data_IF_040963252440
#
_entry.id   IF_040963252440
#
_cell.length_a   1.000
_cell.length_b   1.000
_cell.length_c   1.000
_cell.angle_alpha   90.00
_cell.angle_beta   90.00
_cell.angle_gamma   90.00
#
_symmetry.space_group_name_H-M   'P 1'
#
loop_
_entity.id
_entity.type
_entity.pdbx_description
1 polymer ?
#
# COMPACT_ATOMS: atom_id res chain seq x y z
N UNK A 1 -14.56 -43.36 -28.46
CA UNK A 1 -13.67 -42.61 -27.08
C UNK A 1 -13.92 -40.95 -27.07
N UNK A 2 -14.65 -40.45 -26.22
CA UNK A 2 -14.92 -38.51 -26.41
C UNK A 2 -14.17 -38.67 -25.21
N UNK A 3 -13.31 -38.00 -25.38
CA UNK A 3 -12.29 -36.71 -24.79
C UNK A 3 -13.36 -35.92 -24.01
N UNK A 4 -13.72 -35.84 -22.54
CA UNK A 4 -14.78 -34.72 -22.18
C UNK A 4 -13.55 -33.88 -20.96
N UNK A 5 -12.98 -32.98 -22.34
CA UNK A 5 -12.08 -31.96 -20.70
C UNK A 5 -13.07 -30.70 -20.11
N UNK A 6 -13.13 -31.08 -18.73
CA UNK A 6 -14.21 -30.87 -17.82
C UNK A 6 -12.90 -29.41 -18.01
N UNK A 7 -12.97 -28.36 -18.13
CA UNK A 7 -12.61 -26.91 -17.78
C UNK A 7 -12.78 -26.76 -16.49
N UNK A 8 -12.23 -26.97 -15.32
CA UNK A 8 -12.13 -26.43 -14.20
C UNK A 8 -12.07 -24.99 -13.96
N UNK A 9 -13.06 -24.18 -14.23
CA UNK A 9 -12.77 -22.53 -14.30
C UNK A 9 -12.51 -22.66 -12.52
N UNK A 10 -11.41 -22.04 -12.14
CA UNK A 10 -11.00 -22.05 -10.80
C UNK A 10 -11.53 -20.29 -10.96
N UNK A 11 -12.58 -20.09 -10.17
CA UNK A 11 -13.26 -18.89 -9.51
C UNK A 11 -12.01 -18.36 -9.28
N UNK A 12 -11.52 -17.23 -9.79
CA UNK A 12 -10.48 -16.04 -8.95
C UNK A 12 -11.21 -15.66 -7.75
N UNK A 13 -10.41 -16.24 -6.43
CA UNK A 13 -10.94 -15.36 -5.17
C UNK A 13 -10.89 -14.05 -5.40
N UNK A 14 -12.21 -13.10 -5.39
CA UNK A 14 -12.86 -11.64 -5.32
C UNK A 14 -11.79 -11.53 -4.06
N UNK A 15 -10.92 -10.23 -4.61
CA UNK A 15 -10.24 -9.48 -3.35
C UNK A 15 -11.23 -8.62 -2.55
N UNK A 16 -11.28 -8.82 -1.56
CA UNK A 16 -12.09 -7.54 -0.76
C UNK A 16 -10.84 -6.43 -0.42
N UNK A 17 -11.92 -4.95 -0.45
CA UNK A 17 -10.85 -3.48 -0.21
C UNK A 17 -11.67 -2.78 0.60
N UNK A 18 -10.78 -2.18 1.35
CA UNK A 18 -11.32 -1.23 2.46
C UNK A 18 -10.62 -0.51 3.34
N UNK A 19 -10.90 -0.08 4.26
CA UNK A 19 -10.17 0.70 5.43
C UNK A 19 -10.44 -0.37 6.94
N UNK A 20 -8.83 -0.26 6.93
CA UNK A 20 -9.09 -0.94 8.27
C UNK A 20 -9.59 -0.40 9.55
N UNK A 21 -10.53 -0.71 10.66
CA UNK A 21 -10.94 -0.31 11.40
C UNK A 21 -11.07 -1.27 12.55
N UNK A 22 -9.73 -1.27 13.42
CA UNK A 22 -9.24 -1.77 14.94
C UNK A 22 -10.77 -1.27 16.37
N UNK A 23 -11.06 -2.41 16.50
CA UNK A 23 -12.35 -2.01 17.64
C UNK A 23 -11.80 -3.24 18.83
N UNK A 24 -11.58 -2.76 19.73
CA UNK A 24 -11.22 -3.49 21.05
C UNK A 24 -10.13 -4.85 20.38
N UNK A 25 -10.49 -5.72 20.19
CA UNK A 25 -9.15 -6.50 19.98
C UNK A 25 -9.99 -7.35 18.32
N UNK A 26 -11.01 -6.85 17.99
CA UNK A 26 -11.31 -6.92 16.38
C UNK A 26 -10.86 -6.03 15.55
N UNK A 27 -10.42 -7.16 14.25
CA UNK A 27 -9.99 -5.88 12.84
C UNK A 27 -11.17 -6.58 12.09
N UNK A 28 -11.63 -5.31 11.95
CA UNK A 28 -12.76 -4.78 10.42
C UNK A 28 -12.37 -4.10 9.49
N UNK A 29 -12.52 -4.58 8.34
CA UNK A 29 -12.70 -3.81 7.01
C UNK A 29 -13.70 -3.38 6.74
N UNK A 30 -13.66 -1.66 6.52
CA UNK A 30 -15.09 -1.33 6.00
C UNK A 30 -14.72 -0.77 4.31
N UNK A 31 -15.42 -1.17 3.63
CA UNK A 31 -15.35 -1.27 2.00
C UNK A 31 -16.00 0.19 1.91
N UNK A 32 -15.58 0.79 0.20
CA UNK A 32 -16.37 2.10 -0.26
C UNK A 32 -17.83 2.32 0.09
N UNK A 33 -18.56 1.03 0.60
CA UNK A 33 -20.18 1.05 0.42
C UNK A 33 -20.55 0.95 1.85
N UNK A 34 -19.22 1.30 2.73
CA UNK A 34 -19.67 1.53 4.45
C UNK A 34 -20.15 0.11 4.97
N UNK A 35 -19.86 -1.58 3.85
CA UNK A 35 -20.10 -2.18 4.89
C UNK A 35 -18.81 -2.49 5.52
N UNK A 36 -19.10 -2.70 6.99
CA UNK A 36 -18.13 -3.01 7.77
C UNK A 36 -17.72 -5.13 7.46
N UNK A 37 -16.67 -6.03 7.59
CA UNK A 37 -16.71 -6.91 7.22
C UNK A 37 -15.58 -7.50 8.38
N UNK A 38 -16.15 -8.01 9.99
CA UNK A 38 -15.07 -8.33 10.60
C UNK A 38 -14.37 -9.82 10.20
N UNK A 39 -12.83 -9.64 10.58
CA UNK A 39 -11.76 -10.05 9.66
C UNK A 39 -11.57 -11.25 10.46
N UNK A 40 -11.45 -12.57 9.95
CA UNK A 40 -11.20 -14.02 10.73
C UNK A 40 -9.74 -14.73 9.82
N UNK A 41 -8.52 -14.70 10.65
CA UNK A 41 -7.62 -15.18 9.33
C UNK A 41 -7.63 -16.85 9.44
N UNK A 42 -7.46 -17.01 8.19
CA UNK A 42 -6.64 -18.31 8.25
C UNK A 42 -5.57 -18.80 8.66
N UNK A 43 -4.56 -17.88 8.50
CA UNK A 43 -3.14 -18.26 8.87
C UNK A 43 -2.65 -16.58 9.67
N UNK A 44 -0.96 -17.20 10.71
CA UNK A 44 -1.03 -16.09 11.46
C UNK A 44 -0.23 -14.87 10.49
N UNK A 45 0.45 -15.28 9.69
CA UNK A 45 1.28 -14.71 8.70
C UNK A 45 -0.17 -13.18 8.50
N UNK A 46 -1.07 -13.49 7.85
CA UNK A 46 -2.10 -12.36 7.69
C UNK A 46 -2.59 -11.74 8.74
N UNK A 47 -2.62 -12.46 9.63
CA UNK A 47 -3.21 -11.83 11.09
C UNK A 47 -2.09 -10.77 11.43
N UNK A 48 -1.07 -10.81 11.50
CA UNK A 48 0.56 -10.24 11.51
C UNK A 48 0.52 -8.86 10.52
N UNK A 49 0.17 -9.46 9.68
CA UNK A 49 0.35 -8.55 8.49
C UNK A 49 -0.76 -7.00 8.94
N UNK A 50 -1.99 -7.63 9.30
CA UNK A 50 -3.22 -6.53 9.52
C UNK A 50 -2.91 -5.81 10.64
N UNK A 51 -2.34 -6.83 12.04
CA UNK A 51 -1.70 -6.45 13.01
C UNK A 51 -1.00 -4.91 13.15
N UNK A 52 -0.50 -5.03 11.86
CA UNK A 52 0.58 -3.50 11.89
C UNK A 52 0.20 -2.60 11.24
N UNK A 53 -1.02 -2.75 10.19
CA UNK A 53 -1.54 -1.55 9.97
C UNK A 53 -2.38 -0.72 11.04
N UNK A 54 -3.13 0.19 11.06
CA UNK A 54 -3.49 1.54 12.14
C UNK A 54 -4.95 1.70 11.40
N UNK A 55 -6.02 2.30 12.46
CA UNK A 55 -6.95 2.92 12.05
C UNK A 55 -6.94 3.66 10.55
N UNK A 56 -7.86 3.74 9.83
CA UNK A 56 -7.31 4.19 8.44
C UNK A 56 -6.85 3.92 7.25
N UNK A 57 -6.02 2.58 7.64
CA UNK A 57 -5.03 2.47 6.64
C UNK A 57 -6.04 1.69 5.59
N UNK A 58 -5.33 1.04 4.50
CA UNK A 58 -6.17 0.03 3.41
C UNK A 58 -5.34 -0.85 3.02
N UNK A 59 -6.58 -1.96 2.86
CA UNK A 59 -5.76 -3.62 2.82
C UNK A 59 -6.42 -4.18 1.28
N UNK A 60 -6.25 -4.45 0.88
CA UNK A 60 -6.43 -5.88 -0.42
C UNK A 60 -6.72 -7.29 0.83
N UNK A 61 -7.81 -7.46 0.78
CA UNK A 61 -7.19 -9.54 0.74
C UNK A 61 -8.12 -10.29 0.06
N UNK A 62 -7.55 -11.31 -0.11
CA UNK A 62 -8.83 -12.27 -0.51
C UNK A 62 -9.29 -13.10 0.33
N UNK A 63 -10.28 -13.46 0.43
CA UNK A 63 -11.24 -13.43 1.09
C UNK A 63 -12.53 -14.66 1.19
N UNK A 64 -12.93 -15.24 1.92
CA UNK A 64 -14.13 -15.94 1.53
C UNK A 64 -14.99 -15.89 3.24
N UNK A 65 -16.45 -15.51 2.55
CA UNK A 65 -17.52 -15.39 2.75
C UNK A 65 -17.81 -16.47 4.08
N UNK A 66 -18.05 -16.20 5.40
CA UNK A 66 -18.51 -17.02 6.14
C UNK A 66 -20.42 -17.42 5.79
N UNK A 67 -20.82 -18.47 5.75
CA UNK A 67 -21.99 -19.45 5.88
C UNK A 67 -22.65 -18.82 6.44
N UNK A 68 -22.29 -18.57 7.70
CA UNK A 68 -22.90 -18.19 9.42
C UNK A 68 -23.18 -16.78 9.66
N UNK A 69 -22.46 -15.66 9.28
CA UNK A 69 -22.17 -14.29 9.17
C UNK A 69 -22.16 -13.46 8.04
N UNK A 70 -22.90 -12.84 7.27
CA UNK A 70 -22.67 -12.13 6.32
C UNK A 70 -21.53 -11.33 6.28
N UNK A 71 -21.37 -10.85 7.72
CA UNK A 71 -20.60 -9.29 8.00
C UNK A 71 -19.10 -9.98 8.63
N UNK A 72 -18.57 -11.67 8.60
CA UNK A 72 -17.96 -12.68 8.59
C UNK A 72 -16.95 -12.67 7.36
N UNK A 73 -15.91 -12.58 7.63
CA UNK A 73 -14.93 -13.18 5.85
C UNK A 73 -13.77 -13.73 7.07
N UNK A 74 -13.32 -14.72 6.08
CA UNK A 74 -12.33 -15.71 6.61
C UNK A 74 -10.90 -15.25 4.98
N UNK A 75 -10.11 -14.59 5.93
CA UNK A 75 -9.04 -13.89 5.17
C UNK A 75 -7.79 -15.19 4.71
N UNK A 76 -7.59 -15.13 4.03
CA UNK A 76 -6.62 -16.26 3.28
C UNK A 76 -5.28 -15.78 2.90
N UNK A 77 -5.28 -14.38 2.45
CA UNK A 77 -3.87 -13.40 2.16
C UNK A 77 -3.85 -12.36 2.21
N UNK A 78 -3.63 -11.17 2.71
CA UNK A 78 -2.83 -10.02 2.33
C UNK A 78 -2.61 -9.17 1.32
N UNK A 79 -3.27 -8.64 0.16
CA UNK A 79 -2.41 -8.94 -1.05
C UNK A 79 -2.01 -7.75 -1.22
N UNK A 80 -2.14 -6.59 -0.63
CA UNK A 80 -1.93 -4.93 -1.00
C UNK A 80 -2.20 -4.10 0.20
N UNK A 81 -1.36 -3.44 0.71
CA UNK A 81 -1.66 -2.64 1.85
C UNK A 81 -1.28 -0.99 1.48
N UNK A 82 -1.94 0.13 1.68
CA UNK A 82 -1.91 1.65 1.73
C UNK A 82 -2.14 2.10 3.11
N UNK A 83 -0.92 2.59 3.39
CA UNK A 83 -0.78 3.70 4.86
C UNK A 83 -0.97 4.97 4.30
N UNK A 84 -1.80 4.92 5.68
CA UNK A 84 -3.11 6.28 5.79
C UNK A 84 -1.83 7.17 6.33
N UNK A 85 -1.16 7.41 7.07
CA UNK A 85 0.06 8.44 7.77
C UNK A 85 0.64 8.84 6.31
N UNK A 86 1.07 7.86 5.50
CA UNK A 86 1.73 8.43 4.25
C UNK A 86 1.17 9.30 3.19
N UNK A 87 -0.14 9.07 3.01
CA UNK A 87 -1.10 10.69 2.61
C UNK A 87 -0.57 11.94 2.72
N UNK A 88 -0.57 12.44 1.58
CA UNK A 88 -0.26 13.97 2.03
C UNK A 88 1.50 14.33 1.30
N UNK A 89 1.36 15.66 1.76
CA UNK A 89 2.86 15.92 0.86
C UNK A 89 3.76 15.99 1.62
N UNK A 90 5.25 15.87 1.53
CA UNK A 90 6.07 15.49 2.54
C UNK A 90 7.65 16.12 1.53
N UNK A 91 7.96 16.78 2.55
CA UNK A 91 9.42 17.81 2.12
C UNK A 91 10.75 16.71 2.39
N UNK A 92 11.76 16.37 1.11
CA UNK A 92 13.13 16.30 1.79
C UNK A 92 14.26 16.66 1.69
N UNK A 93 15.43 16.47 2.03
CA UNK A 93 16.38 17.52 2.59
C UNK A 93 17.00 17.89 1.16
N UNK A 94 16.47 17.15 0.17
CA UNK A 94 17.03 17.63 -1.22
C UNK A 94 16.32 18.42 -1.98
N UNK A 95 15.55 19.26 -1.26
CA UNK A 95 14.44 20.84 -1.40
C UNK A 95 13.66 19.71 -2.68
N UNK A 96 13.07 18.27 -2.99
CA UNK A 96 12.23 17.84 -3.20
C UNK A 96 10.73 17.57 -2.49
N UNK A 97 9.65 18.00 -3.29
CA UNK A 97 8.03 17.35 -2.33
C UNK A 97 7.38 16.02 -3.22
N UNK A 98 7.20 15.41 -1.94
CA UNK A 98 6.46 14.27 -2.38
C UNK A 98 5.13 14.09 -2.15
N UNK A 99 4.22 13.92 -2.95
CA UNK A 99 2.94 14.23 -2.69
C UNK A 99 1.96 12.32 -2.80
N UNK A 100 1.76 12.04 -1.80
CA UNK A 100 1.14 10.87 -1.75
C UNK A 100 -0.27 10.79 -1.94
N UNK A 101 -0.93 11.27 -3.00
CA UNK A 101 -2.02 11.52 -3.21
C UNK A 101 -3.03 10.50 -3.18
N UNK A 102 -2.81 9.61 -3.13
CA UNK A 102 -3.32 8.13 -2.92
C UNK A 102 -2.47 7.02 -2.65
N UNK A 103 -2.86 6.27 -1.79
CA UNK A 103 -2.45 4.81 -1.39
C UNK A 103 -1.37 4.04 -2.74
N UNK A 104 -1.82 4.19 -4.31
CA UNK A 104 -0.76 4.18 -5.35
C UNK A 104 -0.46 4.68 -5.74
N UNK A 105 -0.85 5.95 -5.68
CA UNK A 105 -0.22 7.34 -6.64
C UNK A 105 0.49 8.14 -5.63
N UNK A 106 2.23 8.62 -5.98
CA UNK A 106 2.91 9.70 -5.77
C UNK A 106 3.21 10.69 -6.82
N UNK A 107 3.25 12.08 -6.52
CA UNK A 107 4.12 12.69 -7.48
C UNK A 107 5.04 13.20 -6.77
N UNK A 108 6.65 13.73 -7.26
CA UNK A 108 7.56 14.35 -6.90
C UNK A 108 7.84 15.44 -7.79
N UNK A 109 8.25 16.61 -7.26
CA UNK A 109 8.31 17.77 -7.54
C UNK A 109 8.81 19.08 -7.13
N UNK A 110 9.65 19.87 -7.52
CA UNK A 110 10.49 20.71 -6.74
C UNK A 110 9.86 22.11 -5.60
N UNK A 111 10.55 22.56 -5.03
CA UNK A 111 9.98 23.74 -4.19
C UNK A 111 9.85 25.05 -5.38
N UNK A 112 9.14 26.08 -4.74
CA UNK A 112 8.46 27.22 -5.31
C UNK A 112 9.65 27.93 -5.14
N UNK A 113 9.97 29.26 -6.08
CA UNK A 113 10.89 30.60 -5.58
C UNK A 113 10.51 30.52 -3.69
N UNK A 114 9.60 30.71 -3.35
CA UNK A 114 9.40 31.04 -2.19
C UNK A 114 9.59 29.69 -1.17
N UNK A 115 10.27 28.60 -1.86
CA UNK A 115 10.47 27.67 -0.87
C UNK A 115 9.39 27.00 -0.24
N UNK A 116 7.93 26.71 -1.07
CA UNK A 116 6.83 26.03 -0.86
C UNK A 116 7.04 24.61 -2.01
N UNK A 117 5.88 23.67 -1.32
CA UNK A 117 5.49 22.52 -2.25
C UNK A 117 4.37 22.89 -2.83
N UNK A 118 4.74 23.58 -4.26
CA UNK A 118 3.65 23.55 -5.25
C UNK A 118 3.91 22.81 -6.51
N UNK A 119 2.67 21.55 -6.55
CA UNK A 119 2.59 21.07 -7.85
C UNK A 119 2.35 22.13 -9.00
N UNK A 120 3.43 22.08 -9.55
CA UNK A 120 2.94 22.42 -11.13
C UNK A 120 2.45 22.06 -12.27
N UNK A 121 2.05 22.87 -12.75
CA UNK A 121 1.22 22.17 -13.99
C UNK A 121 2.53 21.95 -15.18
N UNK A 122 3.87 21.96 -14.79
CA UNK A 122 4.71 21.64 -15.51
C UNK A 122 5.17 20.35 -15.81
N UNK A 123 5.23 20.02 -17.43
CA UNK A 123 5.58 18.80 -17.44
C UNK A 123 6.70 18.43 -17.28
N UNK A 124 7.84 19.05 -16.31
CA UNK A 124 9.28 18.45 -16.20
C UNK A 124 9.31 18.63 -14.76
N UNK A 125 7.52 18.31 -14.08
CA UNK A 125 7.56 17.89 -12.87
C UNK A 125 8.65 16.31 -12.54
N UNK A 126 9.29 15.98 -11.33
CA UNK A 126 10.52 15.02 -11.51
C UNK A 126 9.54 14.22 -11.84
N UNK A 127 8.21 13.42 -11.40
CA UNK A 127 7.83 12.52 -12.06
C UNK A 127 6.36 12.48 -11.42
N UNK A 128 5.17 11.58 -12.52
CA UNK A 128 4.24 10.59 -11.54
C UNK A 128 5.00 9.29 -11.39
N UNK A 129 4.94 8.78 -10.17
CA UNK A 129 4.62 7.54 -9.93
C UNK A 129 3.70 6.72 -9.42
N UNK A 130 3.53 5.12 -9.82
CA UNK A 130 2.79 4.20 -8.58
C UNK A 130 3.30 3.62 -7.73
N UNK A 131 3.17 3.72 -6.84
CA UNK A 131 4.17 2.48 -5.88
C UNK A 131 2.70 1.76 -4.71
N UNK A 132 3.43 0.52 -4.44
CA UNK A 132 3.17 -0.66 -4.15
C UNK A 132 3.37 -0.57 -2.70
N UNK A 133 2.99 -0.70 -1.34
CA UNK A 133 3.29 -1.18 -0.08
C UNK A 133 3.11 -3.07 -0.32
N UNK A 134 3.99 -3.48 -0.47
CA UNK A 134 3.86 -5.07 -0.18
C UNK A 134 3.57 -5.71 1.76
N UNK A 135 2.37 -5.70 1.80
CA UNK A 135 2.26 -6.57 3.20
C UNK A 135 3.33 -7.64 3.93
N UNK A 136 4.31 -7.44 4.44
CA UNK A 136 5.00 -8.17 5.35
C UNK A 136 5.09 -8.01 6.79
N UNK A 137 5.41 -9.19 7.62
CA UNK A 137 5.49 -9.18 8.78
C UNK A 137 6.87 -8.44 9.33
N UNK A 138 7.73 -7.94 8.74
CA UNK A 138 9.09 -7.56 9.51
C UNK A 138 9.16 -6.17 9.48
N UNK A 139 8.94 -6.01 7.90
CA UNK A 139 9.51 -4.70 6.75
C UNK A 139 8.70 -4.36 6.11
N UNK A 140 8.68 -2.88 5.59
CA UNK A 140 8.00 -1.99 4.82
C UNK A 140 8.42 -2.05 3.12
N UNK A 141 8.49 -3.35 2.52
CA UNK A 141 8.79 -3.06 0.90
C UNK A 141 7.49 -2.35 0.14
N UNK A 142 8.37 -1.45 -0.35
CA UNK A 142 7.59 -0.83 -1.69
C UNK A 142 8.22 -0.95 -2.84
N UNK A 143 7.23 -1.35 -4.61
CA UNK A 143 7.67 -0.88 -5.40
C UNK A 143 7.07 0.32 -5.89
N UNK A 144 8.08 0.79 -6.36
CA UNK A 144 8.08 2.36 -7.20
C UNK A 144 8.28 2.67 -8.45
N UNK A 145 7.31 2.67 -9.25
CA UNK A 145 7.04 2.75 -10.63
C UNK A 145 6.82 3.91 -11.33
N UNK A 146 7.01 3.96 -12.49
CA UNK A 146 7.03 5.31 -13.73
C UNK A 146 6.89 4.12 -15.19
N UNK A 147 6.57 5.66 -15.86
CA UNK A 147 6.64 4.53 -17.82
C UNK A 147 8.13 4.55 -17.83
N UNK A 148 8.90 4.87 -17.24
CA UNK A 148 10.70 4.33 -17.47
C UNK A 148 11.53 3.99 -16.78
N UNK A 149 10.96 3.59 -15.37
CA UNK A 149 11.71 3.56 -14.45
C UNK A 149 10.87 2.78 -12.81
N UNK A 150 12.00 1.63 -12.67
CA UNK A 150 10.84 0.86 -11.50
C UNK A 150 11.82 1.04 -10.77
N UNK A 151 11.25 0.92 -9.55
CA UNK A 151 12.54 1.02 -8.05
C UNK A 151 11.99 0.16 -7.00
N UNK A 152 12.61 -0.36 -6.17
CA UNK A 152 12.79 -0.99 -4.78
C UNK A 152 12.88 -0.32 -3.94
N UNK A 153 12.11 0.11 -3.05
CA UNK A 153 12.46 0.71 -1.79
C UNK A 153 11.93 0.00 -0.22
N UNK A 154 12.55 0.39 1.02
CA UNK A 154 12.66 -0.10 1.83
C UNK A 154 11.89 0.94 2.88
N UNK A 155 11.07 1.13 3.24
CA UNK A 155 10.27 1.83 3.98
C UNK A 155 9.87 2.03 5.61
N UNK A 156 10.84 2.47 6.09
CA UNK A 156 11.51 3.02 7.53
C UNK A 156 10.54 4.13 8.38
N UNK A 157 9.50 3.61 9.01
CA UNK A 157 8.98 4.55 9.42
C UNK A 157 9.51 5.05 10.92
N UNK A 158 9.85 6.21 11.07
CA UNK A 158 10.47 6.66 12.22
C UNK A 158 9.42 7.71 13.45
N UNK A 159 8.67 8.26 12.81
CA UNK A 159 7.23 8.75 13.17
C UNK A 159 6.29 9.18 12.15
N UNK A 160 5.34 9.90 12.78
CA UNK A 160 4.49 10.35 11.76
C UNK A 160 4.96 11.14 10.66
N UNK A 161 5.48 12.35 10.84
CA UNK A 161 6.49 13.22 10.24
C UNK A 161 7.43 12.86 9.72
N UNK A 162 7.82 11.72 9.93
CA UNK A 162 9.29 11.34 9.81
C UNK A 162 9.87 9.75 9.33
N UNK A 163 9.68 9.79 8.12
CA UNK A 163 10.43 8.41 7.10
C UNK A 163 11.32 8.58 6.82
N UNK A 164 11.91 7.54 6.13
CA UNK A 164 12.90 7.40 4.85
C UNK A 164 12.64 5.53 4.43
N UNK A 165 13.05 6.52 2.77
CA UNK A 165 12.86 4.84 2.06
C UNK A 165 14.25 4.93 1.36
N UNK A 166 14.71 3.34 1.44
CA UNK A 166 16.07 3.52 1.07
C UNK A 166 15.69 3.06 -0.36
N UNK A 167 16.55 3.30 -1.38
CA UNK A 167 15.78 3.25 -2.51
C UNK A 167 17.12 2.20 -3.18
N UNK A 168 16.46 0.66 -4.32
CA UNK A 168 17.00 0.16 -4.77
C UNK A 168 16.42 -0.22 -6.26
N UNK A 169 17.73 -0.07 -7.20
CA UNK A 169 17.33 -0.61 -8.38
C UNK A 169 16.57 -2.03 -8.65
N UNK A 170 15.81 -2.23 -9.19
CA UNK A 170 15.14 -3.56 -9.73
C UNK A 170 15.51 -4.47 -9.92
N UNK A 171 16.52 -4.17 -11.24
CA UNK A 171 17.02 -5.42 -11.70
C UNK A 171 18.41 -5.68 -11.24
N UNK A 172 19.63 -4.56 -10.51
CA UNK A 172 20.76 -5.05 -9.86
C UNK A 172 20.50 -5.04 -8.52
N UNK A 173 19.59 -4.92 -7.77
CA UNK A 173 19.51 -4.36 -6.07
C UNK A 173 20.47 -3.91 -5.62
N UNK A 174 21.22 -3.19 -6.48
CA UNK A 174 22.40 -2.02 -6.27
C UNK A 174 21.50 -0.83 -5.32
N UNK A 175 22.06 -0.25 -4.52
CA UNK A 175 21.84 0.72 -3.65
C UNK A 175 21.81 2.04 -4.73
N UNK A 176 20.72 2.86 -4.63
CA UNK A 176 20.85 3.88 -4.91
C UNK A 176 20.57 5.12 -4.17
N UNK A 177 20.29 4.96 -2.88
CA UNK A 177 20.61 6.06 -1.74
C UNK A 177 19.21 5.94 -0.63
N UNK A 178 19.29 7.32 -0.15
CA UNK A 178 18.06 6.91 1.01
C UNK A 178 16.80 8.55 0.72
N UNK A 179 15.99 8.20 0.38
CA UNK A 179 15.16 9.42 0.57
C UNK A 179 14.44 10.03 2.07
N UNK A 180 15.20 11.08 2.56
CA UNK A 180 14.74 11.41 3.85
C UNK A 180 13.27 12.18 3.58
N UNK A 181 12.28 11.90 4.04
CA UNK A 181 11.26 13.00 3.91
C UNK A 181 10.63 13.33 5.48
N UNK A 182 10.12 14.44 5.91
CA UNK A 182 9.67 15.07 6.80
C UNK A 182 8.05 15.85 6.40
N UNK A 183 7.64 16.33 7.19
CA UNK A 183 6.37 17.23 6.94
C UNK A 183 6.36 18.17 8.13
#
# INVERSE_FOLDING_TARGET
MILCFAFTSTAAADSIKGRIKKVDNTFLLVTKTQIAYTLDFTNSVSEQQIKRLTNGDFASVTANFSSISPTLIYVSSVDYVGLNMLTGIWKSDSDLCYEFSTFTRMYVYGLDEAGHCVRGDDPNDFGKYTYFINPDVDEWNMLISSNNSEYVGNLNIITDDHITIELFDSRTDATLGTIVLRR
#
